data_IF_449242561262
#
_entry.id   IF_449242561262
#
_cell.length_a   1.000
_cell.length_b   1.000
_cell.length_c   1.000
_cell.angle_alpha   90.00
_cell.angle_beta   90.00
_cell.angle_gamma   90.00
#
_symmetry.space_group_name_H-M   'P 1'
#
loop_
_entity.id
_entity.type
_entity.pdbx_description
1 polymer ?
#
# COMPACT_ATOMS: atom_id res chain seq x y z
N UNK A 1 -36.64 -5.04 -66.19
CA UNK A 1 -36.73 -5.03 -64.25
C UNK A 1 -35.70 -6.20 -63.97
N UNK A 2 -35.06 -5.77 -62.69
CA UNK A 2 -34.45 -4.51 -62.32
C UNK A 2 -33.13 -4.30 -62.23
N UNK A 3 -32.82 -3.12 -62.65
CA UNK A 3 -31.18 -2.78 -62.17
C UNK A 3 -31.10 -2.67 -60.67
N UNK A 4 -29.84 -3.01 -60.32
CA UNK A 4 -29.29 -2.93 -59.10
C UNK A 4 -28.16 -1.87 -59.41
N UNK A 5 -28.25 -0.79 -59.02
CA UNK A 5 -26.98 0.39 -59.26
C UNK A 5 -26.28 0.45 -57.95
N UNK A 6 -25.19 0.07 -57.65
CA UNK A 6 -24.07 1.13 -56.74
C UNK A 6 -22.64 0.66 -56.32
N UNK A 7 -21.75 0.24 -57.26
CA UNK A 7 -20.34 1.20 -56.39
C UNK A 7 -21.15 1.84 -55.44
N UNK A 8 -20.23 1.84 -54.14
CA UNK A 8 -19.91 2.76 -53.28
C UNK A 8 -18.53 2.58 -52.39
N UNK A 9 -17.00 2.65 -52.88
CA UNK A 9 -16.27 3.34 -52.15
C UNK A 9 -16.16 3.46 -51.08
N UNK A 10 -15.01 3.24 -50.52
CA UNK A 10 -14.36 2.47 -49.17
C UNK A 10 -14.29 4.10 -48.77
N UNK A 11 -15.31 4.33 -47.09
CA UNK A 11 -14.72 5.37 -46.48
C UNK A 11 -13.40 5.21 -45.78
N UNK A 12 -12.08 5.81 -46.48
CA UNK A 12 -10.89 6.35 -45.84
C UNK A 12 -11.24 6.41 -44.21
N UNK A 13 -11.22 5.92 -43.03
CA UNK A 13 -11.55 6.09 -41.65
C UNK A 13 -10.27 6.75 -41.03
N UNK A 14 -9.55 7.80 -40.82
CA UNK A 14 -8.24 7.97 -40.02
C UNK A 14 -8.00 7.45 -38.53
N UNK A 15 -7.00 7.33 -38.51
CA UNK A 15 -6.55 6.62 -37.56
C UNK A 15 -6.48 6.88 -35.53
N UNK A 16 -7.34 7.89 -35.64
CA UNK A 16 -7.53 8.75 -34.20
C UNK A 16 -8.63 8.00 -33.39
N UNK A 17 -9.22 7.09 -33.37
CA UNK A 17 -10.69 6.13 -32.76
C UNK A 17 -10.29 5.03 -32.14
N UNK A 18 -9.33 4.83 -31.69
CA UNK A 18 -8.58 3.73 -31.13
C UNK A 18 -8.67 3.88 -29.69
N UNK A 19 -8.47 5.20 -29.03
CA UNK A 19 -8.08 5.16 -27.52
C UNK A 19 -8.61 5.63 -27.10
N UNK A 20 -10.05 5.53 -27.35
CA UNK A 20 -11.24 5.92 -26.00
C UNK A 20 -11.72 4.20 -25.28
N UNK A 21 -11.66 3.20 -25.70
CA UNK A 21 -11.98 1.93 -25.41
C UNK A 21 -11.34 1.35 -23.93
N UNK A 22 -10.30 2.13 -23.20
CA UNK A 22 -9.31 1.42 -22.33
C UNK A 22 -9.53 2.22 -20.60
N UNK A 23 -10.55 2.96 -20.51
CA UNK A 23 -11.18 3.46 -19.77
C UNK A 23 -11.99 3.71 -19.20
N UNK A 24 -12.73 2.28 -18.72
CA UNK A 24 -14.08 1.71 -18.20
C UNK A 24 -13.10 1.03 -16.63
N UNK A 25 -13.59 2.22 -15.75
CA UNK A 25 -13.56 1.70 -14.10
C UNK A 25 -14.25 0.19 -13.89
N UNK A 26 -13.94 -0.75 -13.81
CA UNK A 26 -14.81 -1.87 -13.80
C UNK A 26 -15.11 -1.41 -12.38
N UNK A 27 -15.16 -0.51 -11.60
CA UNK A 27 -16.09 -0.35 -9.95
C UNK A 27 -18.03 0.07 -10.35
N UNK A 28 -18.66 -0.57 -9.58
CA UNK A 28 -20.09 -0.15 -9.73
C UNK A 28 -20.22 0.86 -8.98
N UNK A 29 -20.95 2.16 -10.03
CA UNK A 29 -21.33 3.03 -9.30
C UNK A 29 -21.57 2.45 -7.80
N UNK A 30 -20.93 3.68 -7.05
CA UNK A 30 -21.55 4.07 -5.74
C UNK A 30 -22.61 4.16 -5.44
N UNK A 31 -23.47 3.52 -5.24
CA UNK A 31 -24.68 3.51 -4.61
C UNK A 31 -25.19 4.87 -4.14
N UNK A 32 -25.35 6.04 -4.69
CA UNK A 32 -25.78 7.10 -4.58
C UNK A 32 -27.10 7.41 -3.99
N UNK A 33 -27.05 7.28 -2.70
CA UNK A 33 -27.79 7.40 -1.70
C UNK A 33 -28.78 8.78 -1.56
N UNK A 34 -28.99 9.33 -2.52
CA UNK A 34 -29.87 10.69 -3.07
C UNK A 34 -30.85 10.88 -1.66
N UNK A 35 -31.16 10.43 -0.84
CA UNK A 35 -32.25 9.79 0.23
C UNK A 35 -32.40 10.33 1.36
N UNK A 36 -30.98 11.08 2.17
CA UNK A 36 -30.80 11.14 3.26
C UNK A 36 -31.12 12.62 3.15
N UNK A 37 -32.39 13.08 3.58
CA UNK A 37 -32.92 14.22 4.03
C UNK A 37 -32.83 14.94 5.08
N UNK A 38 -32.12 15.78 5.27
CA UNK A 38 -30.98 16.98 6.04
C UNK A 38 -32.47 17.04 7.30
N UNK A 39 -32.99 16.15 8.20
CA UNK A 39 -33.70 16.57 9.27
C UNK A 39 -32.75 17.56 10.10
N UNK A 40 -33.20 18.60 10.63
CA UNK A 40 -32.56 19.19 11.59
C UNK A 40 -31.65 18.70 12.98
N UNK A 41 -32.04 17.33 12.80
CA UNK A 41 -30.97 16.57 14.05
C UNK A 41 -29.63 16.09 13.72
N UNK A 42 -30.05 15.65 12.25
CA UNK A 42 -28.56 14.66 11.02
C UNK A 42 -27.84 16.43 11.31
N UNK A 43 -28.27 17.50 10.64
CA UNK A 43 -27.34 18.57 10.58
C UNK A 43 -26.66 18.91 11.78
N UNK A 44 -27.19 18.49 13.28
CA UNK A 44 -26.51 19.13 14.73
C UNK A 44 -25.51 18.02 14.51
N UNK A 45 -25.81 16.56 14.62
CA UNK A 45 -25.02 15.57 14.37
C UNK A 45 -23.59 15.27 13.14
N UNK A 46 -24.31 15.68 12.20
CA UNK A 46 -22.91 16.08 10.81
C UNK A 46 -21.76 17.23 11.60
N UNK A 47 -22.48 18.61 12.12
CA UNK A 47 -21.28 19.60 12.49
C UNK A 47 -20.75 18.97 13.29
N UNK A 48 -21.41 17.99 14.70
CA UNK A 48 -20.43 17.99 15.78
C UNK A 48 -19.33 16.39 15.55
N UNK A 49 -19.52 15.50 14.39
CA UNK A 49 -19.07 14.54 13.98
C UNK A 49 -17.54 15.22 12.95
N UNK A 50 -17.96 16.39 12.09
CA UNK A 50 -17.16 16.86 11.20
C UNK A 50 -16.14 17.67 12.40
N UNK A 51 -16.67 18.33 13.37
CA UNK A 51 -15.34 18.67 14.46
C UNK A 51 -14.68 18.21 14.87
N UNK A 52 -14.99 17.04 15.29
CA UNK A 52 -14.08 15.97 16.09
C UNK A 52 -13.30 15.16 14.94
N UNK A 53 -14.05 14.98 13.62
CA UNK A 53 -12.90 14.77 12.84
C UNK A 53 -11.43 15.40 12.17
N UNK A 54 -12.07 17.04 12.07
CA UNK A 54 -11.30 18.13 11.99
C UNK A 54 -10.21 18.14 13.43
N UNK A 55 -10.76 17.65 14.06
CA UNK A 55 -10.08 18.06 15.99
C UNK A 55 -8.92 16.95 16.07
N UNK A 56 -9.54 15.39 15.12
CA UNK A 56 -8.48 14.11 15.33
C UNK A 56 -7.30 14.53 13.94
N UNK A 57 -8.05 14.91 12.96
CA UNK A 57 -6.76 15.30 11.96
C UNK A 57 -5.76 16.63 12.54
N UNK A 58 -6.42 17.45 13.29
CA UNK A 58 -5.39 18.56 13.83
C UNK A 58 -4.39 17.80 14.75
N UNK A 59 -4.79 16.67 15.89
CA UNK A 59 -4.24 16.20 16.89
C UNK A 59 -3.18 15.20 16.55
N UNK A 60 -3.34 14.96 15.30
CA UNK A 60 -2.63 13.58 14.32
C UNK A 60 -1.69 14.56 13.22
N UNK A 61 -1.58 15.42 12.78
CA UNK A 61 -0.64 16.37 12.30
C UNK A 61 0.21 17.28 13.22
N UNK A 62 -0.06 17.26 14.64
CA UNK A 62 0.84 17.51 16.18
C UNK A 62 1.71 16.77 16.22
N UNK A 63 1.03 15.64 16.12
CA UNK A 63 2.09 14.30 17.23
C UNK A 63 2.70 14.11 15.96
N UNK A 64 2.59 14.09 14.30
CA UNK A 64 3.28 13.44 13.45
C UNK A 64 4.28 14.79 13.04
N UNK A 65 4.16 16.14 13.60
CA UNK A 65 5.11 17.34 13.73
C UNK A 65 6.30 17.27 14.91
N UNK A 66 5.96 16.57 16.07
CA UNK A 66 6.52 16.73 17.00
C UNK A 66 7.29 14.88 17.11
N UNK A 67 6.90 13.91 16.02
CA UNK A 67 7.71 12.92 16.16
C UNK A 67 9.07 13.30 15.16
N UNK A 68 8.74 14.36 13.96
CA UNK A 68 9.69 14.66 13.08
C UNK A 68 10.76 15.49 13.94
N UNK A 69 10.22 16.36 14.60
CA UNK A 69 11.52 16.84 15.37
C UNK A 69 12.40 16.42 16.23
N UNK A 70 11.76 15.27 17.09
CA UNK A 70 12.57 14.14 17.85
C UNK A 70 13.76 13.44 17.02
N UNK A 71 13.02 13.14 15.91
CA UNK A 71 13.92 12.38 14.91
C UNK A 71 15.04 13.58 14.01
N UNK A 72 15.11 15.17 14.01
CA UNK A 72 15.85 15.75 13.60
C UNK A 72 16.81 16.35 14.75
N UNK A 73 16.20 16.29 15.77
CA UNK A 73 16.83 16.55 17.24
C UNK A 73 17.96 15.32 17.51
N UNK A 74 18.02 14.57 17.01
CA UNK A 74 19.30 12.88 16.57
C UNK A 74 19.87 12.71 15.29
N UNK A 75 21.17 13.59 15.25
CA UNK A 75 21.81 13.22 13.96
C UNK A 75 22.09 11.55 12.99
N UNK A 76 21.86 10.59 14.40
CA UNK A 76 21.92 9.34 13.67
C UNK A 76 20.37 9.08 13.25
N UNK A 77 19.81 8.91 14.15
CA UNK A 77 17.95 9.16 14.13
C UNK A 77 17.93 9.80 12.31
N UNK A 78 17.83 11.02 12.54
CA UNK A 78 17.37 11.57 11.21
C UNK A 78 18.53 11.79 10.02
N UNK A 79 19.66 10.80 9.89
CA UNK A 79 20.42 9.71 8.94
C UNK A 79 19.65 8.38 8.80
N UNK A 80 19.50 7.70 9.51
CA UNK A 80 19.14 6.70 9.35
C UNK A 80 17.52 6.81 8.56
N UNK A 81 16.96 7.68 9.35
CA UNK A 81 15.26 8.34 8.35
C UNK A 81 15.59 8.56 6.76
N UNK A 82 16.46 9.45 6.78
CA UNK A 82 16.72 9.72 5.54
C UNK A 82 17.14 8.76 4.63
N UNK A 83 17.76 7.67 5.19
CA UNK A 83 18.18 6.17 4.30
C UNK A 83 16.93 5.81 3.87
N UNK A 84 16.01 5.73 4.86
CA UNK A 84 15.16 4.74 4.67
C UNK A 84 13.84 5.12 3.91
N UNK A 85 13.57 6.93 3.78
CA UNK A 85 12.95 7.65 3.10
C UNK A 85 13.43 7.48 1.65
N UNK A 86 14.74 6.99 1.01
CA UNK A 86 15.10 7.06 -0.01
C UNK A 86 14.44 6.01 -0.92
N UNK A 87 13.84 5.19 0.16
CA UNK A 87 13.51 3.89 -0.74
C UNK A 87 11.92 3.72 -1.20
N UNK A 88 11.54 3.79 -2.71
CA UNK A 88 10.57 4.41 -3.34
C UNK A 88 9.18 3.54 -2.39
N UNK A 89 8.41 4.33 -1.77
CA UNK A 89 7.46 3.95 -1.07
C UNK A 89 7.21 3.86 0.08
N UNK A 90 8.51 4.29 0.79
CA UNK A 90 8.89 4.52 1.94
C UNK A 90 8.57 5.92 2.18
N UNK A 91 7.58 6.66 3.13
CA UNK A 91 7.41 7.82 3.20
C UNK A 91 7.50 8.30 4.98
N UNK A 92 7.74 9.19 5.43
CA UNK A 92 8.23 9.89 6.61
C UNK A 92 7.41 9.41 7.87
N UNK A 93 6.77 9.17 8.17
CA UNK A 93 6.02 8.17 9.09
C UNK A 93 5.92 6.71 9.02
N UNK A 94 6.01 6.35 7.70
CA UNK A 94 6.74 4.63 7.69
C UNK A 94 7.98 4.80 7.89
N UNK A 95 8.86 5.75 7.68
CA UNK A 95 10.69 5.60 8.71
C UNK A 95 10.71 5.84 10.28
N UNK A 96 9.72 6.76 10.31
CA UNK A 96 9.49 6.62 12.11
C UNK A 96 8.89 5.94 12.42
N UNK A 97 7.71 5.45 11.75
CA UNK A 97 7.52 3.88 12.12
C UNK A 97 8.51 2.82 12.48
N UNK A 98 9.32 2.48 11.62
CA UNK A 98 10.13 2.04 11.14
C UNK A 98 11.10 2.15 12.59
N UNK A 99 11.59 3.08 12.74
CA UNK A 99 12.58 3.01 13.78
C UNK A 99 12.33 3.24 15.43
N UNK A 100 11.33 3.44 15.30
CA UNK A 100 10.42 3.57 16.73
C UNK A 100 10.54 1.93 17.14
N UNK A 101 9.58 1.35 15.71
CA UNK A 101 8.99 -0.11 16.50
C UNK A 101 10.25 -1.41 15.97
N UNK A 102 11.43 -0.22 15.54
CA UNK A 102 11.99 -1.11 15.05
C UNK A 102 13.71 -0.88 14.96
N UNK A 103 14.18 -0.66 16.28
CA UNK A 103 15.67 0.20 16.51
C UNK A 103 16.42 -0.69 16.45
N UNK A 104 16.67 -1.67 16.13
CA UNK A 104 17.58 -3.18 15.67
C UNK A 104 17.81 -3.16 14.62
N UNK A 105 17.09 -2.28 13.48
CA UNK A 105 16.95 -2.77 12.01
C UNK A 105 18.77 -2.14 11.35
N UNK A 106 19.33 -2.71 10.73
CA UNK A 106 20.65 -2.80 10.11
C UNK A 106 21.55 -3.49 11.37
N UNK A 107 21.16 -4.30 12.26
CA UNK A 107 22.31 -4.95 13.21
C UNK A 107 22.08 -6.45 13.32
N UNK A 108 20.68 -6.79 11.97
CA UNK A 108 19.81 -8.01 12.65
C UNK A 108 20.25 -8.83 11.60
N UNK A 109 19.88 -10.20 11.36
CA UNK A 109 19.89 -10.88 10.10
C UNK A 109 18.63 -10.64 9.64
N UNK A 110 18.60 -10.37 7.61
CA UNK A 110 17.18 -10.38 7.69
C UNK A 110 16.14 -11.42 7.52
N UNK A 111 16.25 -12.53 8.17
CA UNK A 111 15.48 -13.65 8.69
C UNK A 111 14.70 -13.14 10.02
N UNK A 112 15.91 -12.59 10.83
CA UNK A 112 14.96 -11.88 12.02
C UNK A 112 14.59 -10.75 11.80
N UNK A 113 14.89 -9.95 10.89
CA UNK A 113 14.16 -9.07 10.74
C UNK A 113 12.77 -9.11 10.03
N UNK A 114 12.52 -9.89 9.28
CA UNK A 114 11.55 -10.31 8.85
C UNK A 114 10.49 -10.94 9.66
N UNK A 115 10.92 -11.95 10.63
CA UNK A 115 10.30 -12.04 11.83
C UNK A 115 9.75 -11.50 12.26
N UNK A 116 10.59 -10.25 13.31
CA UNK A 116 10.06 -9.13 14.05
C UNK A 116 9.02 -8.52 13.62
N UNK A 117 9.21 -7.82 12.21
CA UNK A 117 7.93 -7.54 11.22
C UNK A 117 6.94 -8.01 11.10
N UNK A 118 6.68 -9.40 11.38
CA UNK A 118 5.48 -10.32 11.98
C UNK A 118 5.11 -10.89 10.52
N UNK A 119 6.41 -10.92 9.31
CA UNK A 119 6.25 -11.20 7.96
C UNK A 119 7.06 -12.52 7.72
N UNK A 120 7.59 -13.28 8.53
CA UNK A 120 8.11 -14.37 8.42
C UNK A 120 6.52 -15.72 8.55
N UNK A 121 6.26 -16.45 7.16
CA UNK A 121 5.59 -17.52 7.62
C UNK A 121 5.57 -18.61 8.60
N UNK A 122 4.77 -18.90 9.49
CA UNK A 122 4.97 -19.72 10.53
C UNK A 122 4.04 -21.03 10.12
N UNK A 123 4.97 -22.30 10.05
CA UNK A 123 3.92 -23.41 9.77
C UNK A 123 3.29 -23.86 10.86
N UNK A 124 2.04 -24.15 10.58
CA UNK A 124 1.12 -24.91 11.40
C UNK A 124 1.11 -26.71 11.27
N UNK A 125 2.33 -27.29 12.29
CA UNK A 125 2.35 -28.89 12.21
C UNK A 125 2.30 -29.05 13.38
N UNK A 126 1.19 -30.23 13.09
CA UNK A 126 1.16 -30.96 14.91
C UNK A 126 1.54 -32.61 14.11
N UNK A 127 2.41 -33.14 14.97
CA UNK A 127 2.44 -34.29 14.55
C UNK A 127 2.38 -34.72 12.76
N UNK A 128 1.12 -35.35 12.47
CA UNK A 128 0.47 -36.03 11.62
C UNK A 128 -0.22 -35.09 10.31
N UNK A 129 -0.44 -33.81 10.78
CA UNK A 129 -1.10 -33.23 10.61
C UNK A 129 -0.46 -31.54 9.92
N UNK A 130 -0.46 -30.96 8.58
CA UNK A 130 0.06 -30.38 8.02
C UNK A 130 -0.88 -29.30 7.37
N UNK A 131 -0.74 -28.02 8.24
CA UNK A 131 -1.71 -27.09 7.69
C UNK A 131 -0.68 -26.00 7.06
N UNK A 132 -1.86 -25.11 6.38
CA UNK A 132 -0.94 -23.83 5.34
C UNK A 132 -0.04 -23.02 6.52
N UNK A 133 0.95 -22.17 6.01
CA UNK A 133 1.77 -21.48 6.69
C UNK A 133 1.17 -19.85 6.67
N UNK A 134 1.00 -19.57 7.55
CA UNK A 134 0.43 -17.83 7.92
C UNK A 134 1.16 -16.88 8.53
N UNK A 135 1.60 -16.01 8.29
CA UNK A 135 1.99 -15.00 9.11
C UNK A 135 1.55 -14.49 10.41
N UNK A 136 2.28 -15.25 11.70
CA UNK A 136 1.71 -14.68 12.72
C UNK A 136 2.68 -14.06 13.75
N UNK A 137 2.61 -13.69 14.66
CA UNK A 137 3.61 -12.73 15.63
C UNK A 137 4.30 -11.47 15.07
N UNK A 138 5.30 -11.43 15.82
CA UNK A 138 5.60 -10.39 15.86
C UNK A 138 5.26 -8.91 16.26
N UNK A 139 5.86 -7.95 15.60
CA UNK A 139 5.20 -6.50 16.20
C UNK A 139 3.92 -6.20 14.33
N UNK A 140 3.01 -6.45 15.38
CA UNK A 140 1.69 -6.49 14.30
C UNK A 140 1.56 -5.00 13.70
N UNK A 141 2.40 -3.79 14.29
CA UNK A 141 1.89 -2.26 14.35
C UNK A 141 2.86 -2.08 13.65
N UNK A 142 3.93 -2.68 13.17
CA UNK A 142 4.84 -2.68 11.73
C UNK A 142 4.26 -3.24 10.75
N UNK A 143 3.62 -4.73 10.56
CA UNK A 143 2.76 -5.20 9.64
C UNK A 143 1.77 -4.27 8.97
N UNK A 144 1.25 -3.64 9.80
CA UNK A 144 0.03 -2.81 9.21
C UNK A 144 0.54 -1.68 8.48
N UNK A 145 1.66 -0.64 9.07
CA UNK A 145 2.00 0.05 8.30
C UNK A 145 3.01 -0.18 7.47
N UNK A 146 3.79 -1.31 7.38
CA UNK A 146 4.30 -1.62 5.48
C UNK A 146 3.37 -1.78 4.79
N UNK A 147 1.97 -1.91 4.96
CA UNK A 147 1.35 -3.10 3.54
C UNK A 147 0.92 -1.23 2.77
N UNK A 148 0.79 -0.59 3.17
CA UNK A 148 0.85 0.82 1.92
C UNK A 148 2.12 1.34 1.31
N UNK A 149 3.20 1.28 2.10
CA UNK A 149 4.46 1.53 1.48
C UNK A 149 4.45 0.19 0.49
N UNK A 150 3.85 -1.07 1.29
CA UNK A 150 4.16 -1.80 -0.34
C UNK A 150 3.47 -1.82 -1.48
N UNK A 151 2.24 -1.45 -1.34
CA UNK A 151 1.79 -1.51 -2.47
C UNK A 151 2.26 -0.19 -3.63
N UNK A 152 2.67 1.25 -2.67
CA UNK A 152 3.25 1.88 -3.43
C UNK A 152 4.35 1.64 -3.85
N UNK A 153 5.26 0.69 -3.39
CA UNK A 153 6.59 0.44 -4.02
C UNK A 153 6.31 -0.64 -5.17
N UNK A 154 5.17 -1.74 -5.39
CA UNK A 154 4.93 -2.21 -6.34
C UNK A 154 4.68 -1.67 -7.78
N UNK A 155 4.15 -0.22 -7.49
CA UNK A 155 3.66 0.78 -8.71
C UNK A 155 5.10 1.45 -9.07
N UNK A 156 6.21 2.15 -8.07
CA UNK A 156 7.46 3.08 -8.42
C UNK A 156 8.75 2.26 -8.66
N UNK A 157 8.85 1.15 -8.05
CA UNK A 157 9.78 0.18 -8.15
C UNK A 157 10.16 -0.68 -9.30
N UNK A 158 10.46 -1.51 -10.24
CA UNK A 158 10.32 -1.51 -10.93
C UNK A 158 10.86 -3.44 -10.76
N UNK A 159 11.81 -3.51 -9.67
CA UNK A 159 12.23 -4.75 -9.15
C UNK A 159 11.38 -5.41 -8.23
N UNK A 160 10.21 -4.32 -7.42
CA UNK A 160 9.16 -5.01 -6.63
C UNK A 160 8.35 -5.20 -7.36
N UNK A 161 7.78 -4.43 -8.28
CA UNK A 161 6.49 -4.54 -9.63
C UNK A 161 6.59 -6.22 -9.87
N UNK A 162 8.25 -6.73 -10.69
CA UNK A 162 8.69 -7.70 -11.11
C UNK A 162 8.24 -8.69 -10.04
N UNK A 163 8.84 -8.86 -9.29
CA UNK A 163 8.24 -9.60 -8.21
C UNK A 163 7.28 -10.02 -7.53
N UNK A 164 5.48 -9.08 -7.45
CA UNK A 164 4.47 -9.01 -7.82
C UNK A 164 3.87 -9.58 -8.80
N UNK A 165 4.59 -9.35 -10.01
CA UNK A 165 3.97 -9.80 -11.01
C UNK A 165 4.46 -11.05 -11.10
N UNK A 166 5.91 -11.76 -11.32
CA UNK A 166 6.25 -13.12 -11.29
C UNK A 166 5.31 -13.98 -10.19
N UNK A 167 4.49 -13.84 -9.41
CA UNK A 167 3.97 -13.91 -7.94
C UNK A 167 2.46 -14.30 -8.34
N UNK A 168 2.14 -13.50 -8.79
CA UNK A 168 0.78 -13.30 -9.68
C UNK A 168 0.46 -13.86 -10.95
N UNK A 169 1.29 -14.17 -11.65
CA UNK A 169 1.64 -14.74 -12.94
C UNK A 169 1.78 -16.15 -12.49
N UNK A 170 1.65 -16.80 -11.27
CA UNK A 170 2.29 -18.13 -10.86
C UNK A 170 0.94 -18.55 -9.76
N UNK A 171 -0.10 -17.65 -10.12
CA UNK A 171 -1.53 -17.62 -9.49
C UNK A 171 -1.52 -17.75 -7.94
N UNK A 172 -0.31 -16.87 -7.62
CA UNK A 172 -0.26 -16.79 -5.89
C UNK A 172 -1.17 -15.76 -5.36
N UNK A 173 -2.10 -16.18 -4.29
CA UNK A 173 -3.15 -14.76 -4.00
C UNK A 173 -2.59 -13.59 -3.80
N UNK A 174 -3.46 -12.38 -4.37
CA UNK A 174 -2.39 -11.17 -4.44
C UNK A 174 -2.21 -10.44 -3.13
N UNK A 175 -2.96 -10.61 -1.93
CA UNK A 175 -2.18 -10.72 -0.86
C UNK A 175 -1.01 -11.23 -0.13
N UNK A 176 -0.82 -12.42 -0.82
CA UNK A 176 0.73 -12.93 -0.50
C UNK A 176 1.56 -12.30 -0.92
N UNK A 177 1.44 -11.63 -2.48
CA UNK A 177 2.39 -11.17 -3.25
C UNK A 177 2.53 -9.69 -2.51
N UNK A 178 1.83 -9.45 -1.97
CA UNK A 178 1.71 -7.97 -1.28
C UNK A 178 2.70 -8.25 0.08
N UNK A 179 2.36 -9.27 0.54
CA UNK A 179 3.39 -9.72 2.16
C UNK A 179 4.89 -10.01 2.03
N UNK A 180 5.07 -10.85 -0.14
CA UNK A 180 6.47 -10.88 -0.12
C UNK A 180 7.17 -9.60 -0.43
N UNK A 181 6.74 -8.85 -0.98
CA UNK A 181 7.27 -7.19 -1.38
C UNK A 181 7.20 -6.51 -0.24
N UNK A 182 6.61 -6.33 1.20
CA UNK A 182 7.02 -6.21 2.65
C UNK A 182 7.99 -6.69 3.06
N UNK A 183 7.93 -7.90 2.96
CA UNK A 183 9.23 -8.97 3.64
C UNK A 183 10.40 -8.33 2.74
N UNK A 184 10.44 -8.11 1.48
CA UNK A 184 11.45 -8.11 0.69
C UNK A 184 12.18 -6.40 0.90
N UNK A 185 11.02 -5.06 1.09
CA UNK A 185 11.47 -4.09 2.14
C UNK A 185 11.85 -4.08 2.80
N UNK A 186 11.43 -4.72 4.03
CA UNK A 186 12.10 -5.06 5.28
C UNK A 186 13.81 -5.42 5.09
N UNK A 187 14.27 -6.01 4.48
CA UNK A 187 14.99 -6.79 4.10
C UNK A 187 16.18 -5.25 3.26
N UNK A 188 15.93 -5.15 2.06
CA UNK A 188 16.23 -3.85 2.07
C UNK A 188 16.45 -2.70 3.00
N UNK A 189 15.39 -2.25 3.34
CA UNK A 189 15.89 -1.55 4.65
C UNK A 189 16.94 -1.86 5.81
N UNK A 190 16.67 -2.94 6.09
CA UNK A 190 17.20 -3.50 6.82
C UNK A 190 19.16 -3.47 6.35
N UNK A 191 19.39 -3.45 5.31
CA UNK A 191 20.75 -4.07 4.36
C UNK A 191 21.40 -2.30 4.30
N UNK A 192 20.18 -1.21 4.06
CA UNK A 192 20.87 -0.08 3.71
C UNK A 192 21.40 0.92 4.97
N UNK A 193 20.82 -0.74 6.30
CA UNK A 193 21.29 1.00 7.35
C UNK A 193 22.19 0.42 8.26
N UNK A 194 23.01 -1.73 7.59
CA UNK A 194 23.75 -1.64 7.66
C UNK A 194 25.43 -0.97 7.53
#
# INVERSE_FOLDING_TARGET
>A
APADPRSCSTPHSDPEDQTAQLDRPCFPPRLQNKGITRTPNTLKFCKVSNRRITQIQADIDAIETDIAERIDQDAELAKRASILISIPGVGELTAAMLLIEMPELGAMDTKQAASLAGLAPMTQASGHWKGKDHIRGGRAGLRSALYMPALVATRFNPDLKALYTRLTDARKPAKLAITAVMRKLVTIANALLR
#
